data_IF_542423297371
#
_entry.id   IF_542423297371
#
_cell.length_a   1.000
_cell.length_b   1.000
_cell.length_c   1.000
_cell.angle_alpha   90.00
_cell.angle_beta   90.00
_cell.angle_gamma   90.00
#
_symmetry.space_group_name_H-M   'P 1'
#
loop_
_entity.id
_entity.type
_entity.pdbx_description
1 polymer ?
#
# COMPACT_ATOMS: atom_id res chain seq x y z
N UNK A 1 13.96 -11.35 3.28
CA UNK A 1 13.43 -11.32 4.64
C UNK A 1 13.11 -9.94 5.38
N UNK A 2 13.96 -9.17 5.89
CA UNK A 2 14.42 -8.27 6.16
C UNK A 2 13.61 -7.18 5.59
N UNK A 3 13.35 -7.26 4.71
CA UNK A 3 12.58 -6.48 3.91
C UNK A 3 11.13 -6.61 3.40
N UNK A 4 11.05 -7.70 3.34
CA UNK A 4 9.58 -8.30 3.97
C UNK A 4 8.77 -7.57 5.27
N UNK A 5 9.33 -7.51 5.77
CA UNK A 5 9.05 -7.40 7.79
C UNK A 5 8.96 -5.57 7.26
N UNK A 6 9.89 -5.28 6.38
CA UNK A 6 9.95 -3.14 6.40
C UNK A 6 8.76 -3.24 5.86
N UNK A 7 8.11 -3.77 4.46
CA UNK A 7 6.95 -3.52 4.44
C UNK A 7 6.18 -3.67 4.72
N UNK A 8 5.51 -4.88 5.55
CA UNK A 8 4.37 -4.78 6.39
C UNK A 8 4.44 -3.66 7.32
N UNK A 9 5.83 -3.33 8.23
CA UNK A 9 5.72 -2.50 8.76
C UNK A 9 5.55 -1.53 8.61
N UNK A 10 5.67 -0.56 7.61
CA UNK A 10 5.11 1.11 6.59
C UNK A 10 3.51 0.04 6.28
N UNK A 11 2.84 -0.68 6.09
CA UNK A 11 1.71 -1.14 5.77
C UNK A 11 0.75 -1.18 6.99
N UNK A 12 1.48 -1.18 8.46
CA UNK A 12 0.99 -1.34 9.37
C UNK A 12 0.87 0.08 9.85
N UNK A 13 1.93 1.23 9.69
CA UNK A 13 1.92 2.41 10.18
C UNK A 13 0.97 3.37 8.99
N UNK A 14 0.56 2.73 7.62
CA UNK A 14 -0.05 3.94 6.75
C UNK A 14 -1.64 3.18 7.30
N UNK A 15 -1.74 1.66 8.14
CA UNK A 15 -3.14 1.62 8.90
C UNK A 15 -3.69 2.17 9.83
N UNK A 16 -2.60 2.79 10.27
CA UNK A 16 -3.04 3.89 11.76
C UNK A 16 -4.12 5.27 11.41
N UNK A 17 -4.16 5.69 9.87
CA UNK A 17 -4.76 6.74 9.34
C UNK A 17 -6.37 5.58 9.61
N UNK A 18 -6.98 6.62 10.24
CA UNK A 18 -8.70 6.04 10.58
C UNK A 18 -8.94 6.34 9.33
N UNK A 19 -8.92 6.96 8.21
CA UNK A 19 -9.42 6.69 7.13
C UNK A 19 -9.37 5.69 5.96
N UNK A 20 -7.86 4.70 6.43
CA UNK A 20 -7.63 3.96 5.48
C UNK A 20 -7.70 2.60 5.95
N UNK A 21 -8.19 1.74 5.18
CA UNK A 21 -8.72 0.30 5.57
C UNK A 21 -7.74 -0.11 4.69
N UNK A 22 -6.67 -1.40 5.24
CA UNK A 22 -5.87 -2.02 4.75
C UNK A 22 -6.43 -3.17 4.96
N UNK A 23 -6.63 -4.37 4.01
CA UNK A 23 -6.86 -5.76 3.93
C UNK A 23 -5.87 -6.77 3.56
N UNK A 24 -5.05 -7.50 4.49
CA UNK A 24 -4.25 -8.26 3.88
C UNK A 24 -4.73 -9.40 3.41
N UNK A 25 -3.94 -9.50 1.80
CA UNK A 25 -4.82 -11.08 0.93
C UNK A 25 -3.90 -12.08 1.74
N UNK A 26 -2.46 -11.71 1.05
CA UNK A 26 -1.34 -13.04 1.39
C UNK A 26 -0.54 -12.17 1.88
N UNK A 27 1.09 -13.01 2.13
CA UNK A 27 1.80 -11.58 2.47
C UNK A 27 2.58 -10.96 1.95
N UNK A 28 2.01 -11.28 0.48
CA UNK A 28 2.54 -9.89 -0.75
C UNK A 28 1.74 -9.16 -1.54
N UNK A 29 0.47 -8.92 -1.10
CA UNK A 29 -0.41 -8.51 -1.67
C UNK A 29 -2.13 -7.90 -0.51
N UNK A 30 -2.06 -6.74 -0.93
CA UNK A 30 -2.68 -5.79 0.20
C UNK A 30 -4.09 -5.18 -0.63
N UNK A 31 -5.00 -5.28 -0.16
CA UNK A 31 -6.03 -4.39 -0.52
C UNK A 31 -6.56 -3.01 0.41
N UNK A 32 -6.36 -1.75 -0.18
CA UNK A 32 -6.38 -0.32 0.33
C UNK A 32 -7.71 -0.19 0.19
N UNK A 33 -8.56 0.78 1.22
CA UNK A 33 -9.96 1.36 0.58
C UNK A 33 -9.74 2.72 1.57
N UNK A 34 -9.42 4.01 0.97
CA UNK A 34 -9.39 5.43 1.25
C UNK A 34 -10.83 6.28 1.78
N UNK A 35 -11.47 5.91 2.65
CA UNK A 35 -12.66 7.00 3.21
C UNK A 35 -12.81 8.05 2.99
N UNK A 36 -13.06 9.35 2.34
CA UNK A 36 -13.37 10.60 2.29
C UNK A 36 -13.65 11.16 0.83
N UNK A 37 -13.23 12.04 0.23
CA UNK A 37 -13.52 12.64 -0.92
C UNK A 37 -12.43 12.03 -2.08
N UNK A 38 -13.46 12.12 -3.32
CA UNK A 38 -12.22 11.31 -4.21
C UNK A 38 -10.75 12.03 -4.27
N UNK A 39 -10.55 12.97 -4.74
CA UNK A 39 -9.57 13.78 -5.04
C UNK A 39 -8.19 13.36 -3.60
N UNK A 40 -8.84 13.79 -2.06
CA UNK A 40 -7.66 13.81 -1.16
C UNK A 40 -7.57 11.75 -0.96
N UNK A 41 -8.61 11.36 -1.62
CA UNK A 41 -7.89 9.62 -1.50
C UNK A 41 -7.16 9.38 -2.38
N UNK A 42 -7.13 10.03 -3.68
CA UNK A 42 -6.43 10.11 -4.96
C UNK A 42 -4.58 10.24 -4.39
N UNK A 43 -4.74 11.85 -3.87
CA UNK A 43 -3.63 12.23 -2.95
C UNK A 43 -2.70 11.44 -1.64
N UNK A 44 -3.91 10.54 -1.30
CA UNK A 44 -3.26 9.71 -0.21
C UNK A 44 -2.97 8.54 -0.78
N UNK A 45 -3.15 8.11 -1.57
CA UNK A 45 -2.90 6.84 -2.36
C UNK A 45 -1.17 6.85 -2.92
N UNK A 46 -1.51 8.10 -3.48
CA UNK A 46 0.09 8.48 -4.18
C UNK A 46 0.69 8.54 -2.89
N UNK A 47 1.03 9.06 -1.81
CA UNK A 47 1.84 9.12 -0.75
C UNK A 47 2.10 7.54 -0.53
N UNK A 48 1.14 6.76 -0.32
CA UNK A 48 1.30 5.22 0.17
C UNK A 48 1.64 4.78 -0.55
N UNK A 49 1.64 5.02 -1.89
CA UNK A 49 2.79 4.06 -3.01
C UNK A 49 4.08 4.56 -2.91
N UNK A 50 4.65 6.19 -3.03
CA UNK A 50 5.87 6.44 -2.60
C UNK A 50 6.26 5.92 -1.45
N UNK A 51 5.61 5.84 -0.29
CA UNK A 51 6.52 5.19 1.37
C UNK A 51 6.92 3.66 1.03
N UNK A 52 5.82 3.17 0.11
CA UNK A 52 5.98 1.69 -0.04
C UNK A 52 7.24 1.10 -0.73
N UNK A 53 7.09 1.98 -2.23
CA UNK A 53 8.48 2.30 -3.17
C UNK A 53 9.58 2.36 -2.98
N UNK A 54 9.49 3.18 -1.65
CA UNK A 54 11.14 3.89 -0.38
C UNK A 54 11.20 2.45 0.29
N UNK A 55 10.31 2.12 0.57
CA UNK A 55 10.21 0.42 1.96
C UNK A 55 10.69 -0.69 0.94
N UNK A 56 10.73 -0.83 -0.44
CA UNK A 56 10.97 -2.12 -1.22
C UNK A 56 12.52 -2.11 -1.57
N UNK A 57 13.29 -2.81 -1.17
CA UNK A 57 14.77 -3.02 -1.62
C UNK A 57 14.47 -3.84 -3.32
N UNK A 58 15.77 -3.79 -3.84
CA UNK A 58 15.99 -4.48 -5.21
C UNK A 58 15.57 -5.91 -5.16
N UNK A 59 15.08 -6.55 -4.05
CA UNK A 59 14.65 -8.03 -4.11
C UNK A 59 12.41 -7.92 -4.24
N UNK A 60 12.04 -6.67 -4.02
CA UNK A 60 10.91 -6.42 -4.38
C UNK A 60 10.53 -5.14 -5.41
N UNK A 61 9.43 -5.15 -5.95
CA UNK A 61 9.00 -4.47 -7.06
C UNK A 61 7.57 -3.78 -6.77
N UNK A 62 7.31 -2.78 -6.08
CA UNK A 62 5.53 -2.81 -6.18
C UNK A 62 5.02 -2.57 -6.87
N UNK A 63 3.84 -3.16 -7.48
CA UNK A 63 2.95 -3.07 -8.10
C UNK A 63 1.06 -2.32 -7.78
N UNK A 64 1.28 -1.03 -8.00
CA UNK A 64 -0.32 -0.86 -7.60
C UNK A 64 -1.26 -0.59 -9.10
N UNK A 65 -2.31 -1.40 -8.08
CA UNK A 65 -3.64 -1.38 -8.88
C UNK A 65 -4.67 -0.71 -8.77
N UNK A 66 -4.96 0.26 -9.23
CA UNK A 66 -5.45 1.51 -9.10
C UNK A 66 -7.10 0.99 -9.20
N UNK A 67 -8.35 1.26 -8.49
CA UNK A 67 -9.53 0.80 -8.69
C UNK A 67 -10.58 2.10 -9.09
N UNK A 68 -11.44 2.14 -8.88
CA UNK A 68 -12.77 3.24 -9.14
C UNK A 68 -12.21 4.66 -7.85
N UNK A 69 -11.19 4.89 -7.88
CA UNK A 69 -10.38 6.11 -6.89
C UNK A 69 -10.05 6.06 -5.23
N UNK A 70 -11.06 5.23 -4.34
CA UNK A 70 -10.91 5.23 -2.91
C UNK A 70 -10.42 3.68 -2.95
N UNK A 71 -10.11 2.72 -4.01
CA UNK A 71 -9.38 1.70 -3.46
C UNK A 71 -8.35 1.37 -4.81
N UNK A 72 -7.36 0.57 -3.52
CA UNK A 72 -6.12 0.56 -4.81
C UNK A 72 -5.44 -1.15 -4.26
N UNK A 73 -5.21 -2.13 -5.17
CA UNK A 73 -4.66 -3.11 -4.81
C UNK A 73 -3.28 -3.14 -4.93
N UNK A 74 -2.25 -3.52 -3.91
CA UNK A 74 -0.85 -3.00 -3.78
C UNK A 74 -0.46 -4.98 -3.68
N UNK A 75 0.44 -5.48 -4.97
CA UNK A 75 1.32 -6.43 -4.69
C UNK A 75 2.99 -6.42 -5.02
N UNK A 76 3.41 -6.77 -4.09
CA UNK A 76 4.34 -7.14 -4.02
C UNK A 76 4.81 -8.11 -4.77
N UNK A 77 5.54 -7.92 -5.87
CA UNK A 77 6.19 -8.80 -6.75
C UNK A 77 7.98 -8.92 -6.13
N UNK A 78 8.18 -10.33 -6.19
CA UNK A 78 9.89 -10.61 -6.28
C UNK A 78 10.53 -10.69 -7.30
N UNK A 79 11.42 -9.90 -7.29
CA UNK A 79 12.84 -9.96 -8.68
C UNK A 79 13.42 -10.67 -8.87
#
# INVERSE_FOLDING_TARGET
MEDLEKIHNTIDIIAEDPRINVSKINDYTFNIVIEGELMDSFEKLGEIQSKLEESCSDEYSLKTIYGDGQDAKLILEKN
#
